data_IF_615130799892
#
_entry.id   IF_615130799892
#
_cell.length_a   1.000
_cell.length_b   1.000
_cell.length_c   1.000
_cell.angle_alpha   90.00
_cell.angle_beta   90.00
_cell.angle_gamma   90.00
#
_symmetry.space_group_name_H-M   'P 1'
#
loop_
_entity.id
_entity.type
_entity.pdbx_description
1 polymer ?
#
# COMPACT_ATOMS: atom_id res chain seq x y z
N UNK A 1 14.62 -12.98 -22.70
CA UNK A 1 15.59 -12.92 -21.68
C UNK A 1 14.00 -12.73 -20.96
N UNK A 2 13.54 -11.82 -20.55
CA UNK A 2 12.10 -11.20 -19.86
C UNK A 2 11.31 -11.80 -19.86
N UNK A 3 10.37 -12.59 -20.30
CA UNK A 3 9.67 -13.83 -20.25
C UNK A 3 9.70 -14.95 -19.64
N UNK A 4 11.02 -15.69 -19.86
CA UNK A 4 11.00 -16.73 -19.37
C UNK A 4 11.34 -16.52 -17.77
N UNK A 5 11.49 -15.13 -17.31
CA UNK A 5 11.85 -15.09 -15.88
C UNK A 5 10.11 -14.86 -15.40
N UNK A 6 9.25 -14.25 -15.97
CA UNK A 6 7.81 -13.89 -15.44
C UNK A 6 7.90 -15.40 -15.77
N UNK A 7 7.68 -16.52 -16.71
CA UNK A 7 7.49 -17.55 -16.61
C UNK A 7 8.09 -18.45 -15.75
N UNK A 8 9.06 -18.20 -15.12
CA UNK A 8 9.95 -19.38 -13.50
C UNK A 8 9.31 -18.64 -12.93
N UNK A 9 8.71 -17.61 -12.06
CA UNK A 9 8.10 -16.88 -11.43
C UNK A 9 6.48 -17.28 -11.29
N UNK A 10 5.80 -17.95 -12.05
CA UNK A 10 4.74 -17.82 -11.90
C UNK A 10 4.50 -20.01 -12.22
N UNK A 11 5.93 -20.59 -12.10
CA UNK A 11 5.88 -21.96 -11.54
C UNK A 11 6.64 -22.46 -10.06
N UNK A 12 6.65 -20.89 -9.31
CA UNK A 12 7.34 -21.86 -8.23
C UNK A 12 5.75 -21.67 -6.59
N UNK A 13 6.50 -22.76 -6.13
CA UNK A 13 5.50 -23.45 -5.24
C UNK A 13 4.55 -22.62 -4.76
N UNK A 14 5.01 -21.17 -4.42
CA UNK A 14 3.67 -20.84 -3.87
C UNK A 14 2.40 -19.96 -4.90
N UNK A 15 3.16 -19.80 -6.12
CA UNK A 15 2.54 -19.47 -7.55
C UNK A 15 1.36 -20.93 -7.77
N UNK A 16 1.95 -22.33 -7.72
CA UNK A 16 1.34 -23.47 -8.28
C UNK A 16 0.14 -23.95 -7.02
N UNK A 17 0.40 -23.56 -5.53
CA UNK A 17 0.00 -23.38 -4.76
C UNK A 17 -1.31 -22.90 -4.95
N UNK A 18 -1.50 -21.36 -4.91
CA UNK A 18 -2.27 -20.72 -5.16
C UNK A 18 -3.41 -20.65 -6.73
N UNK A 19 -2.46 -21.28 -7.73
CA UNK A 19 -3.14 -21.79 -8.73
C UNK A 19 -4.23 -23.31 -8.80
N UNK A 20 -3.76 -23.84 -7.92
CA UNK A 20 -4.38 -25.30 -7.55
C UNK A 20 -5.64 -25.27 -6.54
N UNK A 21 -5.75 -24.18 -5.56
CA UNK A 21 -6.32 -24.32 -4.51
C UNK A 21 -7.01 -22.83 -4.32
N UNK A 22 -8.34 -23.03 -4.84
CA UNK A 22 -9.38 -21.85 -4.87
C UNK A 22 -9.36 -21.15 -3.52
N UNK A 23 -9.67 -22.49 -2.12
CA UNK A 23 -9.48 -21.64 -1.15
C UNK A 23 -8.64 -20.55 -0.65
N UNK A 24 -7.37 -20.97 -1.13
CA UNK A 24 -6.60 -20.23 -0.77
C UNK A 24 -5.85 -19.13 -1.29
N UNK A 25 -6.42 -19.52 -2.73
CA UNK A 25 -6.47 -18.01 -3.56
C UNK A 25 -7.48 -16.74 -3.39
N UNK A 26 -8.59 -17.49 -2.34
CA UNK A 26 -9.64 -16.30 -2.02
C UNK A 26 -9.56 -15.95 -0.43
N UNK A 27 -8.71 -16.78 0.06
CA UNK A 27 -7.90 -16.34 1.62
C UNK A 27 -7.02 -15.42 1.41
N UNK A 28 -5.79 -15.43 0.62
CA UNK A 28 -5.06 -14.82 0.32
C UNK A 28 -5.14 -12.85 -0.43
N UNK A 29 -6.92 -13.54 -1.11
CA UNK A 29 -7.25 -12.30 -1.69
C UNK A 29 -7.73 -11.44 -0.90
N UNK A 30 -8.48 -12.11 0.75
CA UNK A 30 -8.95 -11.73 1.15
C UNK A 30 -8.26 -10.77 2.31
N UNK A 31 -6.90 -11.47 2.83
CA UNK A 31 -5.92 -10.77 3.20
C UNK A 31 -5.56 -9.26 3.02
N UNK A 32 -4.89 -9.94 1.50
CA UNK A 32 -4.36 -8.82 1.00
C UNK A 32 -5.50 -7.19 1.12
N UNK A 33 -6.50 -7.46 0.99
CA UNK A 33 -8.11 -6.52 0.77
C UNK A 33 -8.02 -5.95 2.33
N UNK A 34 -7.93 -6.46 3.40
CA UNK A 34 -7.46 -6.41 5.15
C UNK A 34 -6.32 -5.72 4.99
N UNK A 35 -5.13 -5.96 4.32
CA UNK A 35 -4.05 -5.30 4.90
C UNK A 35 -3.75 -3.94 4.31
N UNK A 36 -4.77 -3.53 2.96
CA UNK A 36 -5.53 -2.33 2.73
C UNK A 36 -5.94 -1.57 3.54
N UNK A 37 -7.32 -2.26 4.00
CA UNK A 37 -8.18 -1.72 4.80
C UNK A 37 -7.11 -0.88 6.38
N UNK A 38 -6.26 -1.50 6.99
CA UNK A 38 -5.50 -1.34 7.89
C UNK A 38 -4.85 -0.40 7.49
N UNK A 39 -3.98 -0.24 6.02
CA UNK A 39 -3.05 0.67 5.93
C UNK A 39 -3.58 2.05 5.24
N UNK A 40 -4.39 2.11 4.83
CA UNK A 40 -5.76 3.13 4.54
C UNK A 40 -6.38 3.76 5.31
N UNK A 41 -6.78 3.17 6.36
CA UNK A 41 -7.91 3.66 7.73
C UNK A 41 -6.66 3.98 8.42
N UNK A 42 -5.59 4.11 8.54
CA UNK A 42 -4.05 4.15 9.55
C UNK A 42 -3.51 5.89 9.03
N UNK A 43 -3.61 5.96 7.88
CA UNK A 43 -3.36 6.97 6.69
C UNK A 43 -4.34 7.92 7.04
N UNK A 44 -5.20 7.67 6.76
CA UNK A 44 -6.51 8.48 6.79
C UNK A 44 -6.56 8.99 8.12
N UNK A 45 -6.54 8.59 9.12
CA UNK A 45 -6.66 9.37 9.87
C UNK A 45 -5.72 9.78 10.97
N UNK A 46 -4.13 9.04 10.42
CA UNK A 46 -3.03 10.16 10.68
C UNK A 46 -2.61 11.38 9.79
N UNK A 47 -3.45 11.58 8.61
CA UNK A 47 -3.20 12.50 7.83
C UNK A 47 -4.01 13.67 8.13
N UNK A 48 -5.63 13.49 8.60
CA UNK A 48 -6.58 14.24 8.92
C UNK A 48 -6.19 14.76 9.90
N UNK A 49 -5.61 14.37 11.06
CA UNK A 49 -4.68 14.62 12.66
C UNK A 49 -3.83 15.88 11.99
N UNK A 50 -2.80 15.72 10.65
CA UNK A 50 -1.85 16.55 10.16
C UNK A 50 -2.80 17.33 10.22
N UNK A 51 -3.75 17.64 9.22
CA UNK A 51 -4.50 18.87 8.35
C UNK A 51 -5.50 19.36 9.42
N UNK A 52 -5.80 19.04 10.62
CA UNK A 52 -6.17 19.80 11.94
C UNK A 52 -7.58 19.34 12.04
N UNK A 53 -7.74 18.02 11.68
CA UNK A 53 -8.84 17.33 12.46
C UNK A 53 -8.51 16.68 13.86
N UNK A 54 -9.34 16.36 14.46
CA UNK A 54 -9.42 15.54 15.91
C UNK A 54 -7.91 16.05 17.26
N UNK A 55 -8.27 17.34 17.09
CA UNK A 55 -7.03 18.02 17.55
C UNK A 55 -6.00 18.09 19.29
N UNK A 56 -7.48 17.77 19.58
CA UNK A 56 -7.49 16.82 21.16
C UNK A 56 -6.86 15.88 21.40
N UNK A 57 -6.46 15.14 19.95
CA UNK A 57 -5.59 13.94 20.48
C UNK A 57 -4.38 14.25 20.10
N UNK A 58 -3.35 13.39 21.29
CA UNK A 58 -1.71 14.28 21.37
C UNK A 58 -1.06 13.54 20.20
N UNK A 59 -0.49 14.43 19.01
CA UNK A 59 0.34 13.96 17.89
C UNK A 59 1.16 12.78 18.14
N UNK A 60 2.12 13.14 19.53
CA UNK A 60 3.08 12.71 19.77
C UNK A 60 2.57 10.94 20.01
N UNK A 61 1.68 10.77 20.23
CA UNK A 61 1.29 9.42 20.92
C UNK A 61 0.64 8.82 20.10
N UNK A 62 -0.31 9.71 18.64
CA UNK A 62 -0.94 8.62 18.00
C UNK A 62 0.33 8.67 16.68
N UNK A 63 0.88 9.49 16.27
CA UNK A 63 1.80 9.41 15.24
C UNK A 63 2.48 8.29 14.71
N UNK A 64 3.23 8.01 15.98
CA UNK A 64 4.30 6.67 15.75
C UNK A 64 3.46 5.48 15.42
N UNK A 65 2.27 5.39 16.32
CA UNK A 65 1.09 4.06 16.32
C UNK A 65 0.90 3.79 15.46
N UNK A 66 -0.01 5.17 14.45
CA UNK A 66 -0.85 4.28 13.26
C UNK A 66 0.53 4.34 12.12
N UNK A 67 1.44 5.05 12.53
CA UNK A 67 2.63 5.37 11.64
C UNK A 67 2.89 3.79 11.32
N UNK A 68 3.44 3.04 12.26
CA UNK A 68 4.16 1.42 12.62
C UNK A 68 2.76 1.14 11.98
N UNK A 69 1.46 1.21 12.34
CA UNK A 69 0.32 -0.10 11.86
C UNK A 69 0.40 0.32 10.52
N UNK A 70 0.33 1.64 9.81
CA UNK A 70 0.33 1.59 8.93
C UNK A 70 1.70 1.12 7.68
N UNK A 71 2.74 1.23 8.40
CA UNK A 71 4.09 -0.01 7.86
C UNK A 71 3.49 -1.63 7.98
N UNK A 72 2.64 -1.97 9.05
CA UNK A 72 2.35 -3.25 9.12
C UNK A 72 1.78 -3.58 7.69
N UNK A 73 0.88 -2.67 7.61
CA UNK A 73 -0.38 -3.10 6.74
C UNK A 73 0.40 -3.03 4.95
N UNK A 74 1.13 -1.67 4.86
CA UNK A 74 2.26 -2.05 3.47
C UNK A 74 2.53 -3.31 3.35
N UNK A 75 3.30 -3.62 4.23
CA UNK A 75 3.94 -4.84 4.37
C UNK A 75 3.02 -6.27 4.23
N UNK A 76 2.13 -6.33 4.89
CA UNK A 76 1.14 -7.61 4.05
C UNK A 76 0.91 -7.01 3.05
N UNK A 77 0.25 -5.89 2.75
CA UNK A 77 -0.28 -5.90 1.27
C UNK A 77 0.78 -6.05 0.35
N UNK A 78 2.11 -5.86 0.62
CA UNK A 78 3.34 -6.00 -0.57
C UNK A 78 3.53 -7.76 -0.58
N UNK A 79 3.66 -8.69 0.77
CA UNK A 79 3.53 -10.48 0.71
C UNK A 79 2.22 -10.47 -0.11
N UNK A 80 1.31 -10.28 0.41
CA UNK A 80 -0.09 -10.54 -0.37
C UNK A 80 -0.18 -10.37 -1.69
N UNK A 81 0.48 -9.11 -1.79
CA UNK A 81 -0.02 -8.54 -3.80
C UNK A 81 1.40 -9.46 -4.36
N UNK A 82 2.64 -9.92 -3.99
CA UNK A 82 3.21 -10.71 -4.32
C UNK A 82 3.00 -11.32 -4.53
N UNK A 83 2.10 -12.00 -3.78
CA UNK A 83 2.02 -13.56 -3.80
C UNK A 83 0.78 -13.78 -4.68
N UNK A 84 -0.01 -13.23 -5.15
CA UNK A 84 -1.40 -12.76 -6.08
C UNK A 84 -0.63 -12.85 -7.13
N UNK A 85 0.80 -11.87 -7.75
CA UNK A 85 1.30 -11.51 -8.76
C UNK A 85 1.86 -12.99 -9.55
N UNK A 86 2.26 -13.84 -8.70
CA UNK A 86 2.76 -15.23 -9.38
C UNK A 86 2.15 -15.82 -9.94
N UNK A 87 1.05 -16.04 -9.53
CA UNK A 87 -0.45 -16.56 -10.13
C UNK A 87 -0.36 -16.38 -11.70
N UNK A 88 0.01 -15.51 -12.24
CA UNK A 88 -0.30 -14.86 -13.94
C UNK A 88 0.69 -13.76 -13.64
N UNK A 89 2.11 -13.91 -13.39
CA UNK A 89 3.22 -12.84 -13.35
C UNK A 89 3.40 -12.57 -14.71
N UNK A 90 3.03 -12.73 -15.56
CA UNK A 90 3.44 -12.65 -17.29
C UNK A 90 2.38 -11.32 -17.31
N UNK A 91 1.31 -11.91 -17.60
CA UNK A 91 -0.50 -11.39 -17.80
C UNK A 91 0.15 -9.86 -17.06
N UNK A 92 0.39 -10.06 -15.86
CA UNK A 92 0.59 -8.73 -14.76
C UNK A 92 1.38 -7.73 -15.00
N UNK A 93 2.66 -8.22 -15.64
CA UNK A 93 3.72 -7.97 -16.23
C UNK A 93 3.87 -6.94 -17.16
N UNK A 94 2.54 -7.19 -18.20
CA UNK A 94 2.53 -6.79 -19.18
C UNK A 94 1.32 -5.83 -19.02
N UNK A 95 0.86 -5.82 -17.93
CA UNK A 95 -0.18 -4.96 -17.54
C UNK A 95 0.43 -3.08 -17.14
N UNK A 96 0.05 -2.10 -17.90
CA UNK A 96 0.55 -0.93 -17.85
C UNK A 96 0.22 -0.32 -16.52
N UNK A 97 -0.82 -0.62 -16.17
CA UNK A 97 -1.20 -0.03 -14.64
C UNK A 97 -1.14 -0.64 -13.88
N UNK A 98 -0.19 -1.81 -13.70
CA UNK A 98 0.59 -2.51 -12.69
C UNK A 98 1.98 -1.33 -12.41
N UNK A 99 2.55 -0.91 -13.86
CA UNK A 99 3.59 -0.07 -13.41
C UNK A 99 3.58 1.57 -13.15
N UNK A 100 1.77 2.08 -13.71
CA UNK A 100 1.63 2.83 -12.62
C UNK A 100 1.34 2.98 -11.34
N UNK A 101 0.92 1.48 -10.65
CA UNK A 101 0.27 1.35 -9.03
C UNK A 101 1.68 1.30 -8.55
N UNK A 102 2.73 0.68 -9.55
CA UNK A 102 3.59 0.50 -8.30
C UNK A 102 4.34 1.80 -8.38
N UNK A 103 4.52 2.15 -9.41
CA UNK A 103 5.07 4.08 -9.36
C UNK A 103 4.33 4.84 -8.49
N UNK A 104 3.04 4.82 -8.17
CA UNK A 104 2.47 5.70 -7.20
C UNK A 104 2.80 5.31 -5.81
N UNK A 105 3.15 3.61 -5.78
CA UNK A 105 2.99 3.06 -4.67
C UNK A 105 4.65 3.73 -4.37
N UNK A 106 5.71 3.97 -4.96
CA UNK A 106 7.12 4.23 -4.72
C UNK A 106 6.86 5.87 -4.05
N UNK A 107 6.26 6.99 -4.71
CA UNK A 107 5.99 8.25 -4.32
C UNK A 107 5.46 8.14 -3.35
N UNK A 108 4.25 7.24 -2.65
CA UNK A 108 3.58 7.05 -1.72
C UNK A 108 4.50 6.66 -0.52
N UNK A 109 5.57 6.13 -0.17
CA UNK A 109 6.05 5.68 0.43
C UNK A 109 7.24 6.70 0.50
N UNK A 110 8.05 7.13 -0.51
CA UNK A 110 8.86 8.36 -0.46
C UNK A 110 7.98 9.74 0.16
N UNK A 111 6.50 9.93 0.02
CA UNK A 111 6.19 10.93 0.88
C UNK A 111 5.67 10.91 2.40
N UNK A 112 5.50 9.31 2.82
CA UNK A 112 5.52 8.84 3.98
C UNK A 112 6.74 8.52 5.07
N UNK A 113 7.70 8.55 4.25
CA UNK A 113 9.32 8.49 5.17
C UNK A 113 9.58 9.55 5.44
N UNK A 114 9.67 10.71 4.11
CA UNK A 114 9.57 12.15 4.46
C UNK A 114 8.84 12.72 5.46
N UNK A 115 7.27 12.46 5.94
CA UNK A 115 6.80 12.24 6.84
C UNK A 115 7.11 11.98 8.37
N UNK A 116 7.53 10.42 8.33
CA UNK A 116 7.33 10.11 9.52
C UNK A 116 8.96 10.42 10.15
N UNK A 117 9.47 11.55 9.81
CA UNK A 117 10.66 12.04 9.95
C UNK A 117 10.52 13.44 10.55
N UNK A 118 9.16 13.91 10.33
CA UNK A 118 9.09 14.89 10.45
C UNK A 118 7.87 15.86 11.38
N UNK A 119 7.08 14.87 11.60
CA UNK A 119 5.63 15.32 11.78
C UNK A 119 5.30 14.84 13.37
N UNK A 120 6.13 14.21 13.86
CA UNK A 120 5.82 13.57 15.20
C UNK A 120 6.91 14.73 16.12
N UNK A 121 7.47 16.01 15.82
CA UNK A 121 8.75 16.63 16.24
C UNK A 121 8.25 17.74 17.38
N UNK A 122 6.84 18.04 16.70
CA UNK A 122 5.93 19.48 16.87
C UNK A 122 3.86 19.28 17.36
N UNK A 123 4.03 19.63 18.04
CA UNK A 123 2.54 19.65 18.11
C UNK A 123 1.54 19.95 17.31
N UNK A 124 2.39 21.11 16.72
CA UNK A 124 1.02 21.83 15.83
C UNK A 124 2.21 21.60 14.32
N UNK A 125 1.57 20.93 13.65
CA UNK A 125 2.53 20.78 11.90
C UNK A 125 2.35 21.59 11.28
N UNK A 126 3.50 21.83 11.08
CA UNK A 126 4.24 22.83 10.01
C UNK A 126 3.15 22.86 8.69
N UNK A 127 3.05 24.01 7.44
CA UNK A 127 2.77 23.64 6.60
C UNK A 127 2.78 22.75 5.80
N UNK A 128 4.40 22.65 5.25
CA UNK A 128 4.87 21.86 4.51
C UNK A 128 4.07 20.35 5.55
N UNK A 129 4.21 20.24 6.43
CA UNK A 129 3.62 18.35 6.89
C UNK A 129 1.86 18.30 6.73
N UNK A 130 1.55 19.67 6.69
CA UNK A 130 0.17 19.39 6.20
C UNK A 130 -0.27 19.35 4.87
N UNK A 131 0.63 19.91 3.98
CA UNK A 131 0.69 19.67 2.37
C UNK A 131 1.21 17.97 2.27
N UNK A 132 2.15 17.38 2.84
CA UNK A 132 2.26 15.86 2.63
C UNK A 132 1.55 15.18 2.85
N UNK A 133 1.10 15.55 4.09
CA UNK A 133 -0.57 14.69 4.84
C UNK A 133 -1.62 14.60 3.53
N UNK A 134 -1.85 16.10 3.16
CA UNK A 134 -3.15 16.23 2.04
C UNK A 134 -2.22 15.35 0.32
N UNK A 135 -0.96 15.30 -0.14
CA UNK A 135 -0.78 14.71 -0.90
C UNK A 135 -0.62 12.88 -0.32
N UNK A 136 -0.33 12.78 0.69
CA UNK A 136 -0.56 11.55 1.28
C UNK A 136 -1.80 10.81 1.23
N UNK A 137 -2.80 11.65 1.49
CA UNK A 137 -4.76 11.28 1.47
C UNK A 137 -4.82 11.04 -0.26
N UNK A 138 -3.96 11.39 -0.90
CA UNK A 138 -4.35 11.56 -2.60
C UNK A 138 -3.63 10.39 -3.42
N UNK A 139 -2.18 10.28 -2.71
CA UNK A 139 -1.44 9.31 -3.49
C UNK A 139 -2.21 7.91 -2.68
N UNK A 140 -2.57 7.31 -1.56
CA UNK A 140 -3.25 6.03 -1.26
C UNK A 140 -4.68 5.64 -1.90
N UNK A 141 -5.21 6.58 -1.79
CA UNK A 141 -6.49 6.21 -2.76
C UNK A 141 -6.09 6.16 -4.05
N UNK A 142 -5.15 6.47 -5.04
CA UNK A 142 -5.03 6.54 -6.45
C UNK A 142 -4.44 5.05 -6.10
N UNK A 143 -3.45 4.91 -5.53
CA UNK A 143 -2.27 3.37 -5.79
C UNK A 143 -4.03 2.24 -5.46
N UNK A 144 -4.95 2.12 -4.76
CA UNK A 144 -6.35 1.48 -4.21
C UNK A 144 -6.94 1.74 -5.62
N UNK A 145 -7.22 2.73 -6.47
CA UNK A 145 -8.09 2.58 -7.56
C UNK A 145 -7.33 2.16 -8.83
N UNK A 146 -5.81 2.19 -9.25
CA UNK A 146 -4.91 1.94 -9.93
C UNK A 146 -5.11 0.16 -9.82
N UNK A 147 -4.87 -0.30 -8.65
CA UNK A 147 -5.11 -1.71 -7.91
C UNK A 147 -6.30 -2.43 -8.68
N UNK A 148 -7.48 -1.84 -8.43
CA UNK A 148 -8.44 -2.21 -8.60
C UNK A 148 -9.05 -2.30 -10.26
N UNK A 149 -8.17 -1.28 -10.74
CA UNK A 149 -8.47 -0.99 -12.75
C UNK A 149 -7.25 -2.01 -12.94
N UNK A 150 -6.70 -2.74 -12.38
CA UNK A 150 -5.65 -3.97 -13.04
C UNK A 150 -6.58 -4.86 -13.84
N UNK A 151 -8.18 -5.24 -12.82
CA UNK A 151 -9.08 -6.36 -13.58
C UNK A 151 -9.66 -5.54 -14.44
N UNK A 152 -9.56 -4.98 -14.98
CA UNK A 152 -10.42 -4.12 -16.36
C UNK A 152 -9.68 -3.74 -17.59
N UNK A 153 -8.17 -3.87 -17.46
CA UNK A 153 -7.13 -3.65 -18.61
C UNK A 153 -6.51 -4.84 -18.66
#
# INVERSE_FOLDING_TARGET
MGQELWHGLSALPPAVFLQSNGTAYLLVNAAHIASLGLLIGTIVTLDLRLLGAFRQMPLALLGPLLSRMAACGLLLAMLTGAWLFLVNAVDYAANPVLRIKLGLIALAVLNALWLHRRAWTQERPSPAVRLHGALSLLLWPSVLVAGRWIGFV
#
